data_IF_706256103444
#
_entry.id   IF_706256103444
#
_cell.length_a   1.000
_cell.length_b   1.000
_cell.length_c   1.000
_cell.angle_alpha   90.00
_cell.angle_beta   90.00
_cell.angle_gamma   90.00
#
_symmetry.space_group_name_H-M   'P 1'
#
loop_
_entity.id
_entity.type
_entity.pdbx_description
1 polymer ?
#
# COMPACT_ATOMS: atom_id res chain seq x y z
N UNK A 1 -45.61 -19.24 -39.51
CA UNK A 1 -44.45 -18.69 -39.82
C UNK A 1 -44.21 -17.83 -38.83
N UNK A 2 -42.88 -17.98 -38.56
CA UNK A 2 -42.43 -17.25 -37.49
C UNK A 2 -42.37 -15.45 -37.72
N UNK A 3 -42.70 -14.65 -36.53
CA UNK A 3 -41.66 -14.29 -35.86
C UNK A 3 -42.43 -13.25 -34.39
N UNK A 4 -42.00 -13.76 -33.59
CA UNK A 4 -42.02 -13.02 -32.15
C UNK A 4 -40.63 -12.47 -31.75
N UNK A 5 -39.87 -11.39 -31.43
CA UNK A 5 -39.03 -10.91 -31.06
C UNK A 5 -39.22 -10.32 -29.51
N UNK A 6 -38.95 -10.97 -28.74
CA UNK A 6 -39.66 -10.65 -27.27
C UNK A 6 -38.66 -9.41 -26.45
N UNK A 7 -39.51 -8.26 -25.96
CA UNK A 7 -38.65 -7.30 -25.53
C UNK A 7 -38.46 -8.04 -23.58
N UNK A 8 -36.99 -8.20 -23.50
CA UNK A 8 -36.74 -8.41 -22.05
C UNK A 8 -34.91 -7.76 -22.18
N UNK A 9 -34.93 -6.78 -21.71
CA UNK A 9 -33.60 -6.19 -21.29
C UNK A 9 -33.92 -6.11 -19.75
N UNK A 10 -33.26 -7.14 -19.10
CA UNK A 10 -33.17 -7.30 -17.56
C UNK A 10 -32.79 -6.18 -17.15
N UNK A 11 -33.36 -4.93 -16.10
CA UNK A 11 -32.86 -4.30 -14.99
C UNK A 11 -32.63 -4.77 -13.87
N UNK A 12 -30.74 -5.24 -13.90
CA UNK A 12 -30.24 -5.16 -12.64
C UNK A 12 -29.08 -3.61 -12.61
N UNK A 13 -29.65 -3.14 -11.28
CA UNK A 13 -28.88 -2.01 -10.72
C UNK A 13 -27.33 -2.59 -10.52
N UNK A 14 -26.48 -1.61 -10.71
CA UNK A 14 -24.96 -1.73 -9.90
C UNK A 14 -25.08 -2.03 -8.67
N UNK A 15 -25.00 -2.77 -7.96
CA UNK A 15 -25.26 -2.60 -6.93
C UNK A 15 -23.39 -3.00 -6.30
N UNK A 16 -23.29 -2.15 -6.29
CA UNK A 16 -21.10 -1.67 -5.69
C UNK A 16 -21.77 -2.22 -3.83
N UNK A 17 -21.00 -3.73 -4.35
CA UNK A 17 -20.93 -4.53 -3.32
C UNK A 17 -20.82 -5.82 -3.11
N UNK A 18 -19.54 -6.08 -2.48
CA UNK A 18 -18.42 -7.63 -1.89
C UNK A 18 -17.58 -8.06 -2.93
N UNK A 19 -16.53 -7.69 -2.74
CA UNK A 19 -15.14 -8.14 -3.03
C UNK A 19 -15.32 -9.48 -2.32
N UNK A 20 -15.39 -10.33 -2.67
CA UNK A 20 -14.52 -11.79 -2.56
C UNK A 20 -13.41 -12.41 -4.06
N UNK A 21 -12.37 -12.06 -3.48
CA UNK A 21 -11.10 -13.64 -4.37
C UNK A 21 -11.68 -13.63 -6.21
N UNK A 22 -10.89 -12.39 -6.67
CA UNK A 22 -10.61 -12.51 -8.43
C UNK A 22 -9.83 -11.57 -8.86
N UNK A 23 -8.68 -11.03 -7.75
CA UNK A 23 -7.54 -10.51 -8.88
C UNK A 23 -7.10 -11.09 -9.88
N UNK A 24 -7.36 -10.59 -11.09
CA UNK A 24 -6.65 -11.16 -12.47
C UNK A 24 -5.49 -10.62 -12.12
N UNK A 25 -4.62 -11.27 -11.74
CA UNK A 25 -2.99 -10.74 -12.05
C UNK A 25 -2.60 -11.00 -13.12
N UNK A 26 -2.56 -9.59 -13.57
CA UNK A 26 -1.95 -8.61 -14.73
C UNK A 26 -0.52 -8.18 -13.93
N UNK A 27 0.41 -8.54 -14.32
CA UNK A 27 1.92 -8.09 -14.17
C UNK A 27 2.27 -7.80 -12.79
N UNK A 28 3.00 -8.92 -12.32
CA UNK A 28 4.06 -9.20 -10.75
C UNK A 28 3.72 -7.85 -9.94
N UNK A 29 2.68 -7.50 -9.33
CA UNK A 29 2.73 -6.29 -8.36
C UNK A 29 2.39 -6.75 -7.41
N UNK A 30 3.33 -7.36 -5.98
CA UNK A 30 2.81 -7.43 -5.34
C UNK A 30 0.79 -6.88 -4.52
N UNK A 31 -0.11 -7.53 -4.04
CA UNK A 31 -1.16 -6.83 -3.64
C UNK A 31 -0.50 -5.89 -2.74
N UNK A 32 -1.30 -4.17 -2.80
CA UNK A 32 -1.12 -3.81 -1.26
C UNK A 32 -1.37 -4.19 -0.20
N UNK A 33 -1.30 -4.37 0.83
CA UNK A 33 -1.70 -4.27 2.29
C UNK A 33 -2.79 -3.95 2.69
N UNK A 34 -3.81 -3.84 3.42
CA UNK A 34 -5.13 -3.42 3.26
C UNK A 34 -4.46 -2.25 4.52
N UNK A 35 -5.07 -1.05 4.27
CA UNK A 35 -4.91 0.34 5.55
C UNK A 35 -4.97 -0.68 7.05
N UNK A 36 -4.32 0.50 8.00
CA UNK A 36 -4.32 -0.02 9.34
C UNK A 36 -4.92 1.27 9.94
N UNK A 37 -5.64 1.49 10.85
CA UNK A 37 -5.92 2.81 11.35
C UNK A 37 -4.91 3.33 12.76
N UNK A 38 -3.22 2.89 12.63
CA UNK A 38 -2.70 3.09 13.63
C UNK A 38 -2.29 4.30 13.78
N UNK A 39 -2.19 4.87 12.69
CA UNK A 39 -1.69 6.33 12.80
C UNK A 39 -1.92 7.48 11.32
N UNK A 40 -2.12 8.59 11.30
CA UNK A 40 -2.28 9.47 10.14
C UNK A 40 -0.86 9.36 9.71
N UNK A 41 -0.77 9.28 8.42
CA UNK A 41 0.80 9.21 6.78
C UNK A 41 1.15 10.26 7.62
N UNK A 42 0.59 11.79 7.73
CA UNK A 42 1.49 12.93 8.06
C UNK A 42 2.10 13.02 9.35
N UNK A 43 1.61 11.55 10.18
CA UNK A 43 2.05 11.79 11.66
C UNK A 43 3.51 11.07 11.88
N UNK A 44 4.81 11.99 11.77
CA UNK A 44 6.08 11.43 11.39
C UNK A 44 6.75 11.00 13.16
N UNK A 45 5.89 11.70 14.03
CA UNK A 45 5.93 11.10 15.13
C UNK A 45 5.51 9.66 15.80
N UNK A 46 4.41 9.20 14.76
CA UNK A 46 3.64 7.73 15.18
C UNK A 46 4.59 7.01 14.51
N UNK A 47 5.90 6.98 13.74
CA UNK A 47 6.77 5.79 12.97
C UNK A 47 8.11 5.45 14.16
N UNK A 48 7.56 4.29 14.06
CA UNK A 48 8.17 3.57 15.14
C UNK A 48 9.97 3.96 15.54
N UNK A 49 10.58 3.94 16.34
CA UNK A 49 11.96 4.64 16.85
C UNK A 49 12.45 5.21 15.73
N UNK A 50 12.50 6.12 14.75
CA UNK A 50 12.72 7.10 14.45
C UNK A 50 13.78 8.04 14.91
N UNK A 51 14.92 8.13 14.80
CA UNK A 51 15.74 9.80 15.04
C UNK A 51 15.41 10.58 13.85
N UNK A 52 15.64 11.52 14.25
CA UNK A 52 15.52 12.87 13.81
C UNK A 52 15.88 13.17 11.74
N UNK A 53 16.98 12.48 11.74
CA UNK A 53 17.81 12.69 10.12
C UNK A 53 16.62 11.50 9.28
N UNK A 54 16.06 10.45 10.39
CA UNK A 54 15.28 8.93 9.48
C UNK A 54 13.74 9.63 8.99
N UNK A 55 13.30 10.52 10.20
CA UNK A 55 11.83 11.46 10.43
C UNK A 55 12.17 12.36 9.34
N UNK A 56 13.10 13.09 8.97
CA UNK A 56 13.32 14.16 7.87
C UNK A 56 13.31 13.05 6.49
N UNK A 57 13.49 12.02 6.07
CA UNK A 57 13.72 10.89 4.87
C UNK A 57 11.93 10.85 4.72
N UNK A 58 11.64 10.47 6.01
CA UNK A 58 10.10 10.07 6.17
C UNK A 58 9.13 11.08 5.70
N UNK A 59 9.53 12.50 6.02
CA UNK A 59 9.29 13.95 5.31
C UNK A 59 9.12 14.27 3.90
N UNK A 60 10.11 13.50 3.62
CA UNK A 60 10.27 14.05 2.12
C UNK A 60 9.87 13.06 1.49
N UNK A 61 9.65 11.75 1.82
CA UNK A 61 9.06 10.72 0.98
C UNK A 61 7.06 10.87 1.28
N UNK A 62 7.03 11.76 1.61
CA UNK A 62 5.22 12.12 1.63
C UNK A 62 5.33 12.73 0.55
N UNK A 63 6.17 13.55 -0.14
CA UNK A 63 6.25 14.61 -0.89
C UNK A 63 6.28 14.35 -2.95
N UNK A 64 6.67 12.70 -2.45
CA UNK A 64 6.93 11.99 -3.84
C UNK A 64 5.84 11.63 -4.57
N UNK A 65 5.49 11.44 -5.90
CA UNK A 65 4.35 10.92 -6.68
C UNK A 65 4.22 9.12 -6.19
N UNK A 66 3.27 8.81 -6.41
CA UNK A 66 2.67 7.34 -6.47
C UNK A 66 3.29 6.71 -8.06
N UNK A 67 3.81 5.79 -7.90
CA UNK A 67 3.47 4.79 -6.99
C UNK A 67 5.16 4.70 -5.72
N UNK A 68 4.33 4.55 -4.50
CA UNK A 68 5.43 5.03 -3.63
C UNK A 68 5.77 3.89 -2.59
N UNK A 69 6.14 3.25 -1.19
CA UNK A 69 6.44 2.73 -0.21
C UNK A 69 7.49 3.30 0.99
N UNK A 70 7.06 2.85 2.03
CA UNK A 70 8.38 3.06 2.71
C UNK A 70 8.38 2.06 4.05
N UNK A 71 9.54 1.08 4.22
CA UNK A 71 9.56 0.52 5.21
C UNK A 71 10.43 0.80 6.30
N UNK A 72 10.08 -0.11 7.13
CA UNK A 72 10.80 0.96 8.81
C UNK A 72 11.13 -0.87 9.77
N UNK A 73 12.17 -0.45 11.14
CA UNK A 73 12.78 -1.81 11.37
C UNK A 73 12.28 -1.08 12.41
N UNK A 74 12.13 -1.91 13.34
CA UNK A 74 12.47 -2.08 15.05
C UNK A 74 13.57 -0.82 15.91
N UNK A 75 14.90 -1.38 14.49
CA UNK A 75 16.15 -0.78 15.33
C UNK A 75 16.28 0.56 14.54
N UNK A 76 15.10 1.48 14.18
CA UNK A 76 15.01 2.64 13.71
C UNK A 76 15.84 3.01 12.16
N UNK A 77 15.84 2.06 11.68
CA UNK A 77 16.10 1.62 10.14
C UNK A 77 15.16 2.06 9.25
N UNK A 78 15.06 3.01 8.02
CA UNK A 78 13.63 3.69 7.56
C UNK A 78 14.65 3.24 5.89
N UNK A 79 13.61 2.45 4.74
CA UNK A 79 14.07 2.76 3.48
C UNK A 79 12.43 3.32 2.44
N UNK A 80 13.12 3.85 1.57
CA UNK A 80 11.97 4.18 0.36
C UNK A 80 12.27 3.72 -0.70
N UNK A 81 10.51 3.07 -1.61
CA UNK A 81 10.91 2.97 -2.44
C UNK A 81 9.94 3.33 -3.30
N UNK A 82 9.90 3.61 -4.60
CA UNK A 82 8.79 4.13 -6.04
C UNK A 82 9.08 3.34 -6.98
N UNK A 83 7.87 3.78 -7.83
CA UNK A 83 7.68 2.95 -8.63
C UNK A 83 6.88 1.87 -8.84
N UNK A 84 7.06 1.09 -10.06
CA UNK A 84 6.21 -0.47 -10.07
C UNK A 84 6.76 -1.62 -8.63
N UNK A 85 8.20 -1.10 -8.44
CA UNK A 85 8.41 -2.22 -7.55
C UNK A 85 8.78 -1.45 -5.62
N UNK A 86 8.03 -0.34 -5.61
CA UNK A 86 8.17 0.47 -4.18
C UNK A 86 8.38 -0.21 -3.06
N UNK A 87 7.23 -1.17 -2.93
CA UNK A 87 7.07 -2.06 -1.93
C UNK A 87 8.21 -2.96 -1.66
N UNK A 88 8.81 -3.81 -2.92
CA UNK A 88 9.59 -5.09 -2.41
C UNK A 88 11.02 -4.08 -2.52
N UNK A 89 11.41 -2.69 -3.10
CA UNK A 89 12.28 -2.24 -3.16
C UNK A 89 12.57 -1.25 -1.16
N UNK A 90 11.73 -0.88 -1.22
CA UNK A 90 11.43 -0.41 0.40
C UNK A 90 12.09 -1.18 1.50
N UNK A 91 11.69 -3.31 1.55
CA UNK A 91 11.66 -4.41 2.20
C UNK A 91 13.51 -4.06 2.24
N UNK A 92 13.59 -4.37 0.89
CA UNK A 92 14.95 -5.43 0.41
C UNK A 92 15.85 -4.61 1.06
N UNK A 93 15.77 -2.69 0.62
CA UNK A 93 16.82 -1.67 1.06
C UNK A 93 17.00 -1.61 2.77
N UNK A 94 15.47 -1.22 3.44
CA UNK A 94 15.42 -1.03 4.49
C UNK A 94 16.81 -2.19 5.20
N UNK A 95 16.47 -4.08 5.03
CA UNK A 95 16.94 -4.99 5.33
C UNK A 95 18.20 -4.95 5.78
N UNK A 96 19.04 -4.37 4.61
CA UNK A 96 20.29 -3.58 4.79
C UNK A 96 20.34 -3.46 5.90
N UNK A 97 19.61 -2.16 6.54
CA UNK A 97 20.20 -1.27 7.54
C UNK A 97 20.04 -1.56 8.66
N UNK A 98 18.39 -2.49 8.91
CA UNK A 98 17.96 -2.56 9.99
C UNK A 98 16.72 -4.42 10.22
N UNK A 99 17.23 -4.85 10.38
CA UNK A 99 16.36 -6.38 10.54
C UNK A 99 15.98 -6.64 11.74
N UNK A 100 14.69 -7.23 11.68
CA UNK A 100 13.71 -6.79 10.38
C UNK A 100 12.87 -6.18 10.17
N UNK A 101 12.85 -5.85 8.70
CA UNK A 101 12.03 -4.70 8.37
C UNK A 101 10.53 -5.06 7.93
N UNK A 102 9.48 -4.41 7.92
CA UNK A 102 7.96 -4.76 7.60
C UNK A 102 7.51 -2.77 6.84
N UNK A 103 6.74 -3.07 6.00
CA UNK A 103 6.05 -1.93 5.63
C UNK A 103 5.38 -0.99 6.66
N UNK A 104 5.76 0.32 6.12
CA UNK A 104 4.66 1.22 7.36
C UNK A 104 3.68 1.82 6.75
N UNK A 105 3.81 2.48 5.52
CA UNK A 105 3.03 2.73 4.50
C UNK A 105 3.34 2.24 2.75
N UNK A 106 2.19 2.57 2.53
CA UNK A 106 2.14 2.08 1.04
C UNK A 106 1.23 3.49 0.36
N UNK A 107 1.88 4.35 -0.89
CA UNK A 107 1.23 5.30 -0.95
C UNK A 107 0.54 6.23 -0.10
N UNK A 108 -0.72 6.47 0.07
CA UNK A 108 -1.45 7.46 1.11
C UNK A 108 -1.68 6.55 2.43
N UNK A 109 -1.41 5.09 2.82
CA UNK A 109 -2.18 4.18 3.66
C UNK A 109 -1.14 3.79 4.00
N UNK A 110 -1.23 4.18 5.51
CA UNK A 110 -0.11 3.56 6.63
C UNK A 110 -1.03 1.65 6.78
N UNK A 111 -0.05 1.16 7.15
CA UNK A 111 -0.08 -0.53 6.56
C UNK A 111 0.17 -1.61 7.81
N UNK A 112 0.77 -0.52 8.05
CA UNK A 112 1.87 -0.80 9.84
C UNK A 112 0.59 -1.93 10.44
N UNK A 113 0.99 -2.74 11.17
CA UNK A 113 0.57 -4.29 12.01
C UNK A 113 2.06 -3.87 13.18
N UNK A 114 1.69 -3.23 14.08
CA UNK A 114 2.77 -3.83 15.29
C UNK A 114 3.24 -5.06 15.51
N UNK A 115 4.52 -5.34 15.46
CA UNK A 115 4.80 -6.63 16.10
C UNK A 115 4.22 -6.58 17.56
#
# INVERSE_FOLDING_TARGET
>A
MKRMCARLAMRWAVRYGQYPGSYHAFDGMSPVPAPTAYAALTEVDRVPRLGETTKAMYREWLEKPFPRAVAVSDKGALARGYGRTAMEYAITTCQKFGSPCRLYAVDDQVVWVSP
#
